data_IF_996304934642
#
_entry.id   IF_996304934642
#
_cell.length_a   1.000
_cell.length_b   1.000
_cell.length_c   1.000
_cell.angle_alpha   90.00
_cell.angle_beta   90.00
_cell.angle_gamma   90.00
#
_symmetry.space_group_name_H-M   'P 1'
#
loop_
_entity.id
_entity.type
_entity.pdbx_description
1 polymer ?
#
# COMPACT_ATOMS: atom_id res chain seq x y z
N UNK A 1 -17.80 27.22 9.04
CA UNK A 1 -16.76 25.63 9.06
C UNK A 1 -15.25 25.87 8.41
N UNK A 2 -14.26 25.47 9.25
CA UNK A 2 -12.82 25.49 8.96
C UNK A 2 -12.92 24.36 8.41
N UNK A 3 -12.64 24.79 6.72
CA UNK A 3 -11.89 23.52 6.13
C UNK A 3 -10.68 22.99 7.02
N UNK A 4 -10.64 21.79 7.32
CA UNK A 4 -9.16 21.86 7.61
C UNK A 4 -8.43 21.63 6.41
N UNK A 5 -7.52 22.62 6.41
CA UNK A 5 -6.55 22.33 5.29
C UNK A 5 -5.72 21.51 5.74
N UNK A 6 -5.64 20.55 5.10
CA UNK A 6 -5.04 18.89 4.95
C UNK A 6 -3.24 19.87 4.97
N UNK A 7 -2.83 19.39 5.64
CA UNK A 7 -1.25 19.77 6.23
C UNK A 7 -0.76 19.62 4.91
N UNK A 8 -0.10 20.61 4.40
CA UNK A 8 0.51 20.00 2.98
C UNK A 8 1.55 19.12 2.53
N UNK A 9 0.81 17.59 2.20
CA UNK A 9 0.96 16.56 2.44
C UNK A 9 2.68 16.47 1.43
N UNK A 10 3.65 16.97 2.29
CA UNK A 10 4.79 16.73 1.89
C UNK A 10 5.41 15.44 1.37
N UNK A 11 5.32 14.50 0.17
CA UNK A 11 5.27 13.47 -0.45
C UNK A 11 7.58 13.56 -0.18
N UNK A 12 7.96 13.01 0.64
CA UNK A 12 8.90 12.28 0.20
C UNK A 12 9.16 11.42 -0.50
N UNK A 13 10.42 11.78 -1.53
CA UNK A 13 11.02 10.26 -2.33
C UNK A 13 11.19 9.28 -1.49
N UNK A 14 10.99 8.18 -2.06
CA UNK A 14 11.44 7.00 -1.63
C UNK A 14 12.42 6.19 -2.04
N UNK A 15 13.75 7.22 -2.67
CA UNK A 15 14.64 6.78 -3.33
C UNK A 15 15.39 6.13 -2.50
N UNK A 16 16.21 5.41 -2.18
CA UNK A 16 16.94 4.93 -1.58
C UNK A 16 15.95 4.13 -0.32
N UNK A 17 14.97 3.54 -0.46
CA UNK A 17 14.17 3.19 0.95
C UNK A 17 13.99 1.34 0.82
N UNK A 18 15.19 1.14 -0.46
CA UNK A 18 15.53 -0.61 -0.68
C UNK A 18 13.90 -0.81 -1.13
N UNK A 19 12.89 -0.27 -1.67
CA UNK A 19 11.42 -0.56 -2.28
C UNK A 19 11.77 -0.50 -3.50
N UNK A 20 10.95 -1.30 -4.46
CA UNK A 20 11.26 -1.44 -5.47
C UNK A 20 9.80 -0.78 -6.04
N UNK A 21 9.74 -0.15 -7.35
CA UNK A 21 8.66 0.60 -7.69
C UNK A 21 8.10 -0.12 -8.99
N UNK A 22 8.71 -1.11 -9.34
CA UNK A 22 8.45 -2.22 -10.87
C UNK A 22 7.39 -3.05 -10.22
N UNK A 23 6.38 -2.82 -9.76
CA UNK A 23 5.53 -4.10 -9.24
C UNK A 23 4.94 -3.98 -8.57
N UNK A 24 4.14 -4.96 -7.63
CA UNK A 24 3.10 -5.07 -6.44
C UNK A 24 3.70 -5.74 -5.55
N UNK A 25 3.52 -5.62 -4.27
CA UNK A 25 3.21 -6.30 -2.88
C UNK A 25 2.00 -6.87 -2.53
N UNK A 26 2.07 -8.73 -2.58
CA UNK A 26 1.18 -9.47 -2.47
C UNK A 26 1.08 -9.36 -1.07
N UNK A 27 -0.18 -9.90 -0.72
CA UNK A 27 -0.54 -10.91 0.39
C UNK A 27 -1.91 -11.39 0.52
N UNK A 28 -1.78 -12.83 0.64
CA UNK A 28 -3.02 -13.45 0.53
C UNK A 28 -3.47 -14.07 1.81
N UNK A 29 -4.50 -13.66 2.33
CA UNK A 29 -5.42 -14.09 2.71
C UNK A 29 -6.99 -14.72 2.66
N UNK A 30 -6.33 -16.39 2.80
CA UNK A 30 -7.55 -17.26 2.22
C UNK A 30 -7.86 -16.59 0.68
N UNK A 31 -9.24 -16.40 0.39
CA UNK A 31 -9.74 -15.94 -0.92
C UNK A 31 -9.72 -14.33 -1.26
N UNK A 32 -8.82 -13.54 -0.01
CA UNK A 32 -8.91 -12.38 -0.57
C UNK A 32 -7.38 -11.95 -0.16
N UNK A 33 -6.75 -11.28 -1.44
CA UNK A 33 -5.83 -10.75 -2.07
C UNK A 33 -5.41 -9.42 -1.74
N UNK A 34 -4.51 -9.11 -0.99
CA UNK A 34 -4.46 -7.95 -0.80
C UNK A 34 -2.74 -7.55 -1.34
N UNK A 35 -3.08 -6.20 -2.31
CA UNK A 35 -2.10 -5.37 -3.08
C UNK A 35 -1.26 -4.49 -2.40
N UNK A 36 -0.12 -4.10 -2.66
CA UNK A 36 0.25 -2.55 -2.54
C UNK A 36 0.83 -2.08 -3.11
N UNK A 37 1.34 -0.75 -4.22
CA UNK A 37 1.75 -0.60 -5.18
C UNK A 37 2.68 0.48 -4.18
N UNK A 38 4.00 0.60 -4.68
CA UNK A 38 4.48 2.12 -3.86
C UNK A 38 4.95 2.89 -5.10
N UNK A 39 5.37 4.16 -5.05
CA UNK A 39 5.87 5.04 -5.82
C UNK A 39 6.81 5.99 -6.08
N UNK A 40 7.76 6.07 -6.36
CA UNK A 40 9.10 7.06 -6.20
C UNK A 40 8.99 8.30 -5.27
N UNK A 41 7.65 8.86 -5.66
CA UNK A 41 7.28 10.31 -5.08
C UNK A 41 6.45 10.23 -3.86
N UNK A 42 6.85 9.07 -3.43
CA UNK A 42 6.44 9.09 -1.51
C UNK A 42 4.92 8.82 -1.57
N UNK A 43 4.25 7.98 -2.70
CA UNK A 43 3.22 7.59 -2.06
C UNK A 43 2.76 6.06 -2.31
N UNK A 44 1.53 5.05 -2.04
CA UNK A 44 1.39 4.41 -2.01
C UNK A 44 -0.12 3.89 -1.76
N UNK A 45 -0.15 3.01 -2.92
CA UNK A 45 -1.79 2.42 -3.21
C UNK A 45 -1.92 1.67 -2.56
N UNK A 46 -2.41 0.95 -2.37
CA UNK A 46 -3.47 -0.53 -1.55
C UNK A 46 -4.87 -0.75 -1.58
N UNK A 47 -5.18 -1.85 -1.72
CA UNK A 47 -6.07 -2.61 -2.27
C UNK A 47 -6.56 -4.01 -1.94
N UNK A 48 -7.33 -4.63 -0.77
CA UNK A 48 -7.42 -5.27 -0.25
C UNK A 48 -9.19 -5.89 -1.00
N UNK A 49 -9.38 -6.87 -1.33
CA UNK A 49 -10.69 -7.86 -1.97
C UNK A 49 -10.37 -9.34 -2.69
N UNK A 50 -11.55 -9.60 -2.97
CA UNK A 50 -11.36 -11.16 -3.61
C UNK A 50 -11.12 -10.45 -5.20
N UNK A 51 -10.65 -11.18 -5.78
CA UNK A 51 -10.39 -10.97 -7.48
C UNK A 51 -10.81 -12.20 -8.24
N UNK A 52 -11.17 -11.90 -9.23
CA UNK A 52 -12.38 -12.72 -10.34
C UNK A 52 -11.32 -13.17 -11.10
N UNK A 53 -10.38 -12.42 -11.45
CA UNK A 53 -8.67 -12.29 -12.31
C UNK A 53 -7.99 -12.45 -11.31
N UNK A 54 -6.96 -12.85 -11.41
CA UNK A 54 -5.73 -12.92 -10.97
C UNK A 54 -4.79 -11.68 -11.29
N UNK A 55 -4.60 -10.66 -10.92
CA UNK A 55 -3.85 -9.34 -10.79
C UNK A 55 -4.59 -8.06 -11.19
N UNK A 56 -6.16 -8.36 -11.56
CA UNK A 56 -7.28 -7.59 -11.48
C UNK A 56 -7.17 -6.56 -10.73
N UNK A 57 -6.84 -6.48 -9.11
CA UNK A 57 -6.86 -5.39 -7.96
C UNK A 57 -4.99 -4.89 -8.03
N UNK A 58 -4.36 -4.98 -9.08
CA UNK A 58 -3.47 -4.81 -8.86
C UNK A 58 -3.04 -3.78 -10.08
N UNK A 59 -3.55 -3.60 -11.03
CA UNK A 59 -4.03 -2.82 -12.28
C UNK A 59 -4.81 -1.57 -11.89
N UNK A 60 -5.69 -1.70 -10.67
CA UNK A 60 -6.39 -0.74 -10.59
C UNK A 60 -5.07 0.11 -9.60
N UNK A 61 -4.24 -0.17 -9.24
CA UNK A 61 -3.26 0.48 -8.54
C UNK A 61 -1.99 1.30 -8.96
N UNK A 62 -2.81 2.25 -9.50
CA UNK A 62 -2.02 3.69 -10.38
C UNK A 62 -1.41 4.60 -9.39
N UNK A 63 -0.84 5.43 -10.18
CA UNK A 63 -0.11 6.70 -9.17
C UNK A 63 -1.16 7.53 -8.71
N UNK A 64 -2.32 7.87 -9.55
CA UNK A 64 -2.92 9.31 -9.12
C UNK A 64 -4.57 8.66 -9.39
N UNK A 65 -4.59 7.11 -8.67
CA UNK A 65 -5.83 6.38 -8.14
C UNK A 65 -6.21 7.18 -6.94
N UNK A 66 -7.91 7.77 -7.12
CA UNK A 66 -8.48 8.48 -5.60
C UNK A 66 -8.81 7.16 -4.69
N UNK A 67 -8.15 8.03 -3.21
CA UNK A 67 -8.76 7.10 -2.19
C UNK A 67 -10.22 7.28 -1.75
N UNK A 68 -10.66 5.64 -2.01
CA UNK A 68 -12.25 5.09 -1.88
C UNK A 68 -12.84 5.23 -2.53
N UNK A 69 -12.46 5.34 -4.25
CA UNK A 69 -12.91 4.44 -5.10
C UNK A 69 -12.34 2.61 -5.58
N UNK A 70 -13.36 1.62 -5.20
CA UNK A 70 -12.95 0.40 -5.04
C UNK A 70 -12.27 -0.44 -4.06
N UNK A 71 -12.53 0.59 -2.82
CA UNK A 71 -11.58 0.14 -1.64
C UNK A 71 -10.24 0.50 -1.62
N UNK A 72 -9.83 1.22 -2.67
CA UNK A 72 -8.23 1.56 -3.00
C UNK A 72 -8.11 2.56 -1.89
N UNK A 73 -7.00 2.74 -1.69
CA UNK A 73 -6.49 3.80 -0.90
C UNK A 73 -5.09 4.28 -1.55
N UNK A 74 -4.67 5.60 -1.64
CA UNK A 74 -3.53 6.02 -2.09
C UNK A 74 -2.96 7.23 -0.82
N UNK A 75 -2.13 7.24 -0.39
CA UNK A 75 -1.61 6.96 1.05
C UNK A 75 -0.42 7.85 0.71
N UNK A 76 0.29 8.89 1.16
CA UNK A 76 1.68 9.51 1.72
C UNK A 76 2.37 8.14 2.13
N UNK A 77 3.62 8.02 2.06
CA UNK A 77 4.72 7.05 2.50
C UNK A 77 5.31 7.70 3.53
N UNK A 78 5.72 7.82 5.04
CA UNK A 78 6.66 8.45 6.01
C UNK A 78 7.56 7.09 5.95
N UNK A 79 8.90 7.65 5.60
CA UNK A 79 10.12 6.74 5.45
C UNK A 79 11.03 7.01 7.03
N UNK A 80 11.34 6.33 7.47
CA UNK A 80 12.43 7.00 8.41
C UNK A 80 13.12 5.57 9.05
N UNK A 81 14.76 5.70 8.21
CA UNK A 81 15.58 5.38 8.16
C UNK A 81 14.78 3.61 7.13
N UNK A 82 15.02 2.54 7.81
CA UNK A 82 14.46 0.71 7.47
C UNK A 82 13.09 0.92 7.45
N UNK A 83 12.37 2.03 8.37
CA UNK A 83 10.59 1.75 8.38
C UNK A 83 10.32 2.75 7.46
N UNK A 84 8.97 2.34 7.34
CA UNK A 84 7.64 2.89 6.59
C UNK A 84 6.72 2.87 7.20
N UNK A 85 5.74 4.12 7.28
CA UNK A 85 4.90 4.49 8.35
C UNK A 85 3.51 4.74 6.84
N UNK A 86 2.23 4.04 7.16
CA UNK A 86 1.36 4.91 5.72
C UNK A 86 -0.26 4.83 7.37
N UNK A 87 -0.64 5.98 6.75
CA UNK A 87 -1.92 6.35 7.45
C UNK A 87 -3.13 6.51 6.89
N UNK A 88 -4.09 5.15 6.64
CA UNK A 88 -4.97 4.83 5.69
C UNK A 88 -5.92 5.95 6.59
N UNK A 89 -6.94 6.67 5.79
CA UNK A 89 -7.85 7.04 6.35
C UNK A 89 -9.25 6.70 5.54
N UNK A 90 -10.11 6.61 6.24
CA UNK A 90 -10.89 5.66 5.05
C UNK A 90 -12.66 6.26 6.11
N UNK A 91 -13.56 6.02 5.14
CA UNK A 91 -14.98 6.54 5.88
C UNK A 91 -15.58 6.07 7.33
N UNK A 92 -14.62 4.61 7.80
CA UNK A 92 -15.02 3.99 8.74
C UNK A 92 -14.02 4.32 9.87
N UNK A 93 -13.01 5.05 9.27
CA UNK A 93 -12.22 4.94 10.41
C UNK A 93 -10.53 5.04 9.63
N UNK A 94 -9.52 5.06 10.81
CA UNK A 94 -8.17 4.79 10.31
C UNK A 94 -7.43 3.16 10.87
N UNK A 95 -6.39 3.33 9.68
CA UNK A 95 -5.41 1.99 9.51
C UNK A 95 -4.39 2.64 9.86
N UNK A 96 -3.42 2.65 10.36
CA UNK A 96 -1.78 2.24 10.57
C UNK A 96 -1.01 1.53 10.04
N UNK A 97 -0.13 1.50 9.27
CA UNK A 97 0.98 0.83 8.85
C UNK A 97 1.99 1.21 9.40
N UNK A 98 2.80 0.06 9.97
CA UNK A 98 3.87 0.59 10.66
C UNK A 98 5.19 -0.46 10.08
N UNK A 99 5.91 -0.65 9.25
CA UNK A 99 6.60 -1.70 8.68
C UNK A 99 8.05 -1.56 8.20
N UNK A 100 8.54 -2.36 7.42
CA UNK A 100 10.10 -2.26 7.56
C UNK A 100 10.45 -3.24 5.78
N UNK A 101 11.10 -2.23 5.10
CA UNK A 101 11.78 -2.96 3.99
C UNK A 101 12.75 -4.53 4.56
N UNK A 102 12.43 -5.86 3.55
CA UNK A 102 12.88 -6.66 3.83
C UNK A 102 13.70 -7.33 2.35
N UNK A 103 14.83 -8.20 3.01
CA UNK A 103 15.67 -8.44 1.29
C UNK A 103 15.56 -8.10 0.36
N UNK A 104 15.91 -6.51 0.63
CA UNK A 104 16.45 -5.78 -0.28
C UNK A 104 15.40 -5.38 -1.69
N UNK A 105 14.00 -5.28 -0.65
CA UNK A 105 12.91 -4.87 -1.72
C UNK A 105 11.89 -6.18 -2.10
N UNK A 106 12.20 -7.00 -1.99
CA UNK A 106 11.62 -8.78 -2.31
C UNK A 106 10.64 -8.77 -1.44
N UNK A 107 10.41 -8.02 -0.28
CA UNK A 107 9.34 -8.12 0.64
C UNK A 107 9.11 -6.54 1.45
N UNK A 108 7.60 -6.66 1.67
CA UNK A 108 7.40 -5.53 3.36
C UNK A 108 6.92 -6.38 4.29
N UNK A 109 6.98 -6.19 5.48
CA UNK A 109 6.34 -6.67 6.59
C UNK A 109 5.45 -5.32 7.35
N UNK A 110 4.52 -5.33 7.71
CA UNK A 110 3.59 -4.46 7.86
C UNK A 110 2.56 -4.77 9.24
N UNK A 111 3.39 -4.11 9.93
CA UNK A 111 2.24 -4.24 11.33
C UNK A 111 0.77 -3.35 11.23
N UNK A 112 -0.12 -3.78 10.78
CA UNK A 112 -1.49 -2.79 10.47
C UNK A 112 -1.74 -2.99 11.93
N UNK A 113 -2.65 -2.19 12.53
CA UNK A 113 -3.63 -1.46 13.64
C UNK A 113 -4.44 -0.51 12.97
N UNK A 114 -5.48 -1.53 13.75
CA UNK A 114 -6.64 -0.58 13.02
C UNK A 114 -7.85 0.38 13.92
N UNK A 115 -7.13 1.39 14.35
CA UNK A 115 -8.43 2.66 15.11
C UNK A 115 -9.66 2.10 15.26
N UNK A 116 -10.16 1.08 14.25
CA UNK A 116 -11.78 1.24 14.31
C UNK A 116 -12.12 0.21 15.08
N UNK A 117 -11.54 -0.91 15.70
CA UNK A 117 -11.49 -1.98 16.22
C UNK A 117 -10.44 -2.56 17.20
N UNK A 118 -9.35 -1.64 17.04
CA UNK A 118 -8.23 -1.90 17.86
C UNK A 118 -7.26 -3.18 17.76
N UNK A 119 -7.89 -4.16 16.17
CA UNK A 119 -7.52 -5.26 15.74
C UNK A 119 -5.89 -4.69 15.39
N UNK A 120 -4.72 -5.51 16.00
CA UNK A 120 -3.47 -5.56 15.27
C UNK A 120 -3.11 -6.87 14.96
N UNK A 121 -2.50 -6.67 13.68
CA UNK A 121 -2.11 -7.86 12.97
C UNK A 121 -0.65 -7.68 11.82
N UNK A 122 -0.30 -8.45 12.06
CA UNK A 122 1.26 -8.69 10.63
C UNK A 122 0.74 -9.41 9.42
N UNK A 123 0.82 -8.28 8.89
CA UNK A 123 1.00 -8.86 7.14
C UNK A 123 2.25 -9.24 6.32
N UNK A 124 2.64 -9.89 5.83
CA UNK A 124 3.96 -10.12 4.89
C UNK A 124 4.04 -9.84 3.47
N UNK A 125 4.21 -9.10 2.70
CA UNK A 125 3.57 -8.75 1.65
C UNK A 125 5.14 -9.32 0.61
N UNK A 126 4.95 -9.97 -0.21
CA UNK A 126 5.42 -10.36 -1.49
C UNK A 126 5.99 -9.43 -2.55
N UNK A 127 6.79 -9.04 -2.60
CA UNK A 127 6.83 -8.36 -3.95
C UNK A 127 6.88 -9.52 -5.16
N UNK A 128 5.76 -8.70 -6.12
CA UNK A 128 5.71 -9.06 -7.54
C UNK A 128 5.87 -8.61 -8.85
N UNK A 129 6.64 -8.81 -9.77
CA UNK A 129 7.13 -7.78 -10.74
C UNK A 129 6.20 -7.69 -11.91
N UNK A 130 5.61 -6.43 -12.24
CA UNK A 130 5.00 -5.66 -13.44
C UNK A 130 4.88 -7.00 -14.72
N UNK A 131 6.10 -7.28 -14.40
CA UNK A 131 6.24 -8.22 -16.27
C UNK A 131 6.03 -9.74 -15.59
N UNK A 132 5.66 -9.96 -14.34
CA UNK A 132 4.73 -11.25 -14.26
C UNK A 132 3.34 -10.95 -14.39
N UNK A 133 2.90 -10.00 -14.33
CA UNK A 133 1.32 -9.77 -13.71
C UNK A 133 0.97 -9.31 -15.58
N UNK A 134 1.46 -9.76 -16.40
CA UNK A 134 1.48 -9.33 -18.17
C UNK A 134 1.20 -10.14 -18.90
N UNK A 135 1.06 -11.32 -18.12
CA UNK A 135 0.73 -12.86 -19.20
C UNK A 135 -0.76 -12.80 -19.50
N UNK A 136 -1.11 -11.98 -20.52
CA UNK A 136 -2.83 -11.81 -20.94
C UNK A 136 -2.30 -12.07 -22.52
N UNK A 137 -2.26 -13.24 -23.48
CA UNK A 137 -2.53 -12.92 -24.85
C UNK A 137 -3.70 -12.26 -25.41
#
# INVERSE_FOLDING_TARGET
>A
MVQAEDPDVRLVPLTGSGLRFDGVYRFDLGNIHYYMRFFERGSAAFVGGSERNDGELADLLTIDVQSGWNSIHNCPVEQRNDSLFIRSVGLKGVINYSGEVRANGDSVRFLRASEINGVRQIFRYAFVPDTMTTSRP
#
